data_IF_265611387303
#
_entry.id   IF_265611387303
#
_cell.length_a   1.000
_cell.length_b   1.000
_cell.length_c   1.000
_cell.angle_alpha   90.00
_cell.angle_beta   90.00
_cell.angle_gamma   90.00
#
_symmetry.space_group_name_H-M   'P 1'
#
loop_
_entity.id
_entity.type
_entity.pdbx_description
1 polymer ?
#
# COMPACT_ATOMS: atom_id res chain seq x y z
N UNK A 1 -22.38 17.81 -35.30
CA UNK A 1 -22.30 16.82 -34.18
C UNK A 1 -20.92 16.49 -33.91
N UNK A 2 -19.74 17.38 -35.09
CA UNK A 2 -18.34 17.61 -34.70
C UNK A 2 -17.61 16.26 -34.26
N UNK A 3 -18.12 14.69 -34.58
CA UNK A 3 -17.17 13.63 -34.15
C UNK A 3 -16.33 13.22 -35.44
N UNK A 4 -15.26 13.04 -35.21
CA UNK A 4 -14.18 12.33 -36.35
C UNK A 4 -14.46 11.01 -36.09
N UNK A 5 -13.95 10.26 -36.96
CA UNK A 5 -13.83 9.31 -37.38
C UNK A 5 -13.35 8.13 -36.19
N UNK A 6 -12.66 8.39 -35.74
CA UNK A 6 -12.20 7.81 -34.49
C UNK A 6 -13.38 8.07 -33.49
N UNK A 7 -13.86 9.17 -33.15
CA UNK A 7 -15.06 9.12 -32.29
C UNK A 7 -16.14 8.08 -32.96
N UNK A 8 -16.21 7.80 -33.71
CA UNK A 8 -16.93 7.28 -34.38
C UNK A 8 -16.97 5.73 -33.75
N UNK A 9 -15.58 5.27 -34.22
CA UNK A 9 -15.21 3.98 -34.09
C UNK A 9 -15.28 3.30 -32.48
N UNK A 10 -14.49 4.66 -31.54
CA UNK A 10 -14.75 4.66 -30.15
C UNK A 10 -16.14 4.18 -29.29
N UNK A 11 -17.09 5.46 -30.20
CA UNK A 11 -18.25 4.83 -29.59
C UNK A 11 -18.94 3.31 -29.68
N UNK A 12 -18.84 2.90 -30.87
CA UNK A 12 -19.21 1.57 -31.34
C UNK A 12 -18.47 0.87 -31.13
N UNK A 13 -17.30 0.70 -30.06
CA UNK A 13 -15.72 -0.21 -29.74
C UNK A 13 -15.79 -1.20 -30.31
N UNK A 14 -15.23 -0.12 -31.75
CA UNK A 14 -14.60 -0.91 -32.89
C UNK A 14 -12.84 -0.83 -32.75
N UNK A 15 -12.30 -1.14 -31.86
CA UNK A 15 -10.75 -1.46 -31.21
C UNK A 15 -9.99 -1.39 -32.32
N UNK A 16 -9.83 -2.45 -33.32
CA UNK A 16 -9.66 -2.63 -34.52
C UNK A 16 -9.34 -1.49 -35.46
N UNK A 17 -10.57 -0.82 -35.97
CA UNK A 17 -10.73 0.62 -36.76
C UNK A 17 -10.16 1.80 -35.59
N UNK A 18 -10.41 1.88 -34.29
CA UNK A 18 -9.22 3.01 -33.63
C UNK A 18 -7.83 2.28 -33.68
N UNK A 19 -7.24 1.43 -34.16
CA UNK A 19 -6.16 0.95 -34.00
C UNK A 19 -5.69 1.24 -35.37
N UNK A 20 -6.39 1.07 -36.34
CA UNK A 20 -6.11 1.20 -38.07
C UNK A 20 -5.77 3.14 -38.07
N UNK A 21 -6.93 3.82 -37.47
CA UNK A 21 -7.49 5.19 -38.04
C UNK A 21 -5.55 5.74 -36.73
N UNK A 22 -5.68 5.21 -35.51
CA UNK A 22 -4.49 6.03 -35.14
C UNK A 22 -3.04 5.33 -35.55
N UNK A 23 -3.05 4.78 -35.98
CA UNK A 23 -1.48 4.09 -36.82
C UNK A 23 -1.31 4.87 -38.13
N UNK A 24 -2.36 5.32 -38.59
CA UNK A 24 -2.58 6.12 -40.16
C UNK A 24 -2.25 7.49 -39.72
N UNK A 25 -2.90 8.18 -38.44
CA UNK A 25 -2.21 9.24 -38.25
C UNK A 25 -3.01 10.28 -38.52
N UNK A 26 -2.40 11.89 -38.77
CA UNK A 26 -2.85 12.89 -39.69
C UNK A 26 -3.57 13.34 -38.83
N UNK A 27 -4.14 13.25 -37.76
CA UNK A 27 -5.29 13.89 -37.15
C UNK A 27 -5.14 14.22 -35.52
N UNK A 28 -5.38 14.99 -34.96
CA UNK A 28 -5.15 15.46 -33.31
C UNK A 28 -6.15 14.34 -32.33
N UNK A 29 -5.53 13.61 -32.12
CA UNK A 29 -6.11 12.43 -30.88
C UNK A 29 -7.35 12.84 -29.94
N UNK A 30 -6.83 14.20 -29.31
CA UNK A 30 -7.44 14.84 -28.21
C UNK A 30 -8.45 16.23 -28.85
N UNK A 31 -8.76 16.19 -30.07
CA UNK A 31 -9.89 16.53 -31.02
C UNK A 31 -11.14 16.22 -29.84
N UNK A 32 -11.73 17.37 -29.63
CA UNK A 32 -13.36 17.06 -28.98
C UNK A 32 -14.39 17.24 -29.58
N UNK A 33 -15.52 16.39 -29.90
CA UNK A 33 -16.92 16.91 -30.57
C UNK A 33 -17.28 18.74 -30.17
N UNK A 34 -18.66 18.70 -30.61
CA UNK A 34 -19.51 20.17 -30.20
C UNK A 34 -19.62 20.06 -29.20
N UNK A 35 -18.97 18.71 -27.90
CA UNK A 35 -19.77 19.18 -26.56
C UNK A 35 -18.72 18.40 -25.98
N UNK A 36 -17.28 18.70 -26.78
CA UNK A 36 -15.62 18.65 -26.03
C UNK A 36 -15.13 16.71 -25.50
N UNK A 37 -16.52 16.06 -26.32
CA UNK A 37 -15.75 14.86 -26.03
C UNK A 37 -14.96 14.08 -27.00
N UNK A 38 -14.00 13.46 -26.18
CA UNK A 38 -12.59 12.97 -27.18
C UNK A 38 -13.11 11.55 -27.40
N UNK A 39 -12.30 10.83 -28.50
CA UNK A 39 -12.29 9.65 -29.03
C UNK A 39 -12.02 8.76 -27.56
N UNK A 40 -11.20 9.27 -26.73
CA UNK A 40 -10.94 8.21 -25.36
C UNK A 40 -12.10 8.56 -24.54
N UNK A 41 -12.79 9.91 -24.23
CA UNK A 41 -14.01 9.88 -23.60
C UNK A 41 -15.48 8.87 -24.52
N UNK A 42 -15.30 8.60 -25.49
CA UNK A 42 -16.49 7.74 -25.99
C UNK A 42 -16.18 6.25 -25.44
N UNK A 43 -14.84 6.09 -25.80
CA UNK A 43 -14.33 4.38 -25.61
C UNK A 43 -14.54 4.34 -23.79
N UNK A 44 -14.23 5.27 -22.90
CA UNK A 44 -14.85 5.15 -21.88
C UNK A 44 -16.45 4.89 -21.29
N UNK A 45 -17.11 5.93 -22.19
CA UNK A 45 -18.67 5.93 -21.92
C UNK A 45 -19.39 4.64 -22.77
N UNK A 46 -18.47 3.57 -23.48
CA UNK A 46 -18.74 2.46 -23.75
C UNK A 46 -18.57 1.32 -22.98
N UNK A 47 -17.31 1.39 -22.03
CA UNK A 47 -16.75 0.52 -21.33
C UNK A 47 -15.81 -0.19 -22.38
N UNK A 48 -15.05 0.47 -23.26
CA UNK A 48 -14.56 -0.71 -24.35
C UNK A 48 -13.26 -0.45 -23.48
N UNK A 49 -12.61 -1.48 -22.85
CA UNK A 49 -11.10 -1.34 -22.10
C UNK A 49 -10.05 -0.99 -22.82
N UNK A 50 -10.04 -2.39 -24.08
CA UNK A 50 -9.49 -2.60 -25.34
C UNK A 50 -8.68 -1.00 -26.13
N UNK A 51 -9.83 -0.16 -26.15
CA UNK A 51 -10.12 0.85 -27.26
C UNK A 51 -9.06 2.01 -25.96
N UNK A 52 -9.97 1.86 -24.70
CA UNK A 52 -8.59 2.73 -23.60
C UNK A 52 -7.67 2.44 -23.32
N UNK A 53 -7.04 1.22 -23.30
CA UNK A 53 -5.66 0.75 -23.26
C UNK A 53 -5.03 1.08 -24.49
N UNK A 54 -5.47 0.92 -26.16
CA UNK A 54 -4.78 1.33 -26.95
C UNK A 54 -4.94 2.65 -26.88
N UNK A 55 -5.33 3.79 -26.33
CA UNK A 55 -5.41 5.04 -26.56
C UNK A 55 -4.72 5.14 -25.95
N UNK A 56 -4.59 5.09 -24.37
CA UNK A 56 -4.12 5.33 -23.13
C UNK A 56 -2.61 5.08 -23.39
N UNK A 57 -1.80 3.82 -23.94
CA UNK A 57 -0.44 3.80 -24.36
C UNK A 57 -0.01 4.79 -25.08
N UNK A 58 -0.67 6.15 -25.96
CA UNK A 58 -0.11 6.97 -26.28
C UNK A 58 0.66 8.30 -25.54
N UNK A 59 1.63 8.37 -26.25
CA UNK A 59 2.47 10.00 -25.17
C UNK A 59 1.84 11.21 -25.42
N UNK A 60 0.87 11.05 -26.52
CA UNK A 60 0.38 12.58 -27.08
C UNK A 60 -1.01 12.85 -26.24
N UNK A 61 -1.84 11.09 -25.78
CA UNK A 61 -3.16 11.86 -24.91
C UNK A 61 -2.89 12.60 -23.83
N UNK A 62 -4.33 13.27 -23.75
CA UNK A 62 -4.53 14.59 -22.28
C UNK A 62 -5.79 13.80 -21.82
N UNK A 63 -5.32 13.11 -20.35
CA UNK A 63 -6.10 12.42 -19.96
C UNK A 63 -6.99 12.88 -18.54
N UNK A 64 -6.54 14.63 -18.40
CA UNK A 64 -7.21 15.40 -17.40
C UNK A 64 -8.60 15.02 -17.17
N UNK A 65 -9.26 15.69 -18.09
CA UNK A 65 -10.82 15.93 -18.32
C UNK A 65 -11.60 14.24 -18.56
N UNK A 66 -10.55 13.29 -19.12
CA UNK A 66 -11.14 12.06 -19.26
C UNK A 66 -11.03 11.27 -17.49
N UNK A 67 -10.20 11.50 -16.86
CA UNK A 67 -10.14 10.59 -15.62
C UNK A 67 -11.40 11.33 -15.11
N UNK A 68 -11.43 12.66 -14.59
CA UNK A 68 -13.05 13.53 -14.01
C UNK A 68 -14.17 13.01 -14.71
N UNK A 69 -14.22 12.63 -15.91
CA UNK A 69 -15.33 12.19 -16.79
C UNK A 69 -15.33 10.66 -16.42
N UNK A 70 -14.08 9.82 -16.24
CA UNK A 70 -14.28 8.12 -15.78
C UNK A 70 -14.76 8.24 -14.29
N UNK A 71 -14.01 8.96 -13.10
CA UNK A 71 -14.75 9.11 -11.87
C UNK A 71 -16.41 9.86 -11.59
N UNK A 72 -16.88 10.55 -12.43
CA UNK A 72 -18.23 11.13 -12.76
C UNK A 72 -19.20 10.40 -13.14
N UNK A 73 -18.76 9.24 -14.14
CA UNK A 73 -19.53 7.96 -14.86
C UNK A 73 -19.79 6.86 -14.07
N UNK A 74 -18.79 6.68 -12.82
CA UNK A 74 -17.90 5.64 -11.97
C UNK A 74 -18.02 4.71 -12.65
N UNK A 75 -17.32 4.30 -13.85
CA UNK A 75 -16.45 4.34 -14.64
C UNK A 75 -14.69 3.69 -14.50
N UNK A 76 -14.75 2.98 -13.48
CA UNK A 76 -13.52 2.57 -12.36
C UNK A 76 -12.80 1.74 -13.31
N UNK A 77 -13.47 0.91 -14.15
CA UNK A 77 -12.34 0.23 -14.96
C UNK A 77 -11.54 0.56 -15.76
N UNK A 78 -12.11 1.70 -16.72
CA UNK A 78 -11.55 2.20 -17.50
C UNK A 78 -10.37 3.47 -16.84
N UNK A 79 -10.68 3.83 -15.83
CA UNK A 79 -9.82 4.54 -14.78
C UNK A 79 -8.61 3.92 -14.61
N UNK A 80 -8.62 2.45 -13.70
CA UNK A 80 -7.24 1.71 -13.55
C UNK A 80 -6.80 1.15 -14.55
N UNK A 81 -7.52 1.46 -16.05
CA UNK A 81 -6.71 1.13 -17.33
C UNK A 81 -6.06 2.28 -17.89
N UNK A 82 -6.62 3.35 -17.94
CA UNK A 82 -5.53 4.86 -18.05
C UNK A 82 -4.34 4.83 -16.91
N UNK A 83 -4.45 4.56 -15.62
CA UNK A 83 -3.74 4.34 -15.14
C UNK A 83 -2.47 3.54 -14.76
N UNK A 84 -2.71 2.63 -15.82
CA UNK A 84 -1.99 2.10 -15.86
C UNK A 84 -1.11 2.11 -17.00
N UNK A 85 -1.25 3.06 -17.93
CA UNK A 85 -0.41 3.78 -18.88
C UNK A 85 1.10 4.05 -18.46
N UNK A 86 1.92 3.98 -18.86
CA UNK A 86 3.42 5.20 -18.28
C UNK A 86 3.25 6.57 -18.67
N UNK A 87 2.25 7.01 -19.09
CA UNK A 87 1.89 8.02 -19.99
C UNK A 87 2.53 9.04 -18.57
N UNK A 88 3.60 9.98 -19.45
CA UNK A 88 3.56 11.66 -18.58
C UNK A 88 2.45 12.43 -18.50
N UNK A 89 1.67 12.50 -17.45
CA UNK A 89 0.38 13.22 -16.97
C UNK A 89 1.36 14.54 -17.95
N UNK A 90 0.64 15.22 -18.87
CA UNK A 90 1.18 16.72 -19.16
C UNK A 90 -0.22 17.03 -18.79
N UNK A 91 -0.27 17.94 -17.42
CA UNK A 91 -1.18 19.26 -17.18
C UNK A 91 -0.71 20.02 -18.82
N UNK A 92 -1.50 20.85 -19.27
CA UNK A 92 -1.38 21.71 -20.73
C UNK A 92 -0.99 23.15 -20.47
N UNK A 93 -0.20 23.64 -19.22
CA UNK A 93 0.25 24.73 -19.11
C UNK A 93 1.57 25.14 -18.13
N UNK A 94 2.58 23.81 -17.88
CA UNK A 94 3.56 24.31 -17.07
C UNK A 94 4.78 23.35 -17.24
N UNK A 95 5.82 23.91 -17.75
CA UNK A 95 6.98 23.53 -17.64
C UNK A 95 7.69 23.13 -16.05
N UNK A 96 6.79 23.14 -15.15
CA UNK A 96 7.30 22.68 -14.06
C UNK A 96 6.80 21.34 -13.49
N UNK A 97 7.71 20.42 -13.82
CA UNK A 97 7.07 18.69 -13.61
C UNK A 97 6.68 18.92 -12.24
N UNK A 98 5.68 19.98 -11.37
CA UNK A 98 5.29 19.60 -10.10
C UNK A 98 3.41 18.84 -10.64
N UNK A 99 3.33 17.58 -10.65
CA UNK A 99 2.60 16.60 -10.54
C UNK A 99 1.21 16.97 -9.63
N UNK A 100 0.31 17.61 -10.24
CA UNK A 100 -0.57 18.41 -9.98
C UNK A 100 -1.98 17.65 -10.13
N UNK A 101 -2.18 15.75 -10.17
CA UNK A 101 -2.90 15.46 -10.54
C UNK A 101 -3.95 15.36 -9.09
N UNK A 102 -5.08 15.75 -9.25
CA UNK A 102 -6.16 16.10 -7.96
C UNK A 102 -5.46 17.25 -7.63
N UNK A 103 -6.40 18.61 -8.04
CA UNK A 103 -7.30 19.55 -7.05
C UNK A 103 -7.63 18.86 -5.99
N UNK A 104 -6.73 18.35 -5.10
CA UNK A 104 -7.62 17.78 -3.43
C UNK A 104 -8.05 16.62 -3.50
N UNK A 105 -9.04 16.56 -4.50
CA UNK A 105 -10.02 15.25 -3.82
C UNK A 105 -9.34 13.79 -4.95
N UNK A 106 -8.62 13.37 -3.50
CA UNK A 106 -8.60 11.47 -4.08
C UNK A 106 -9.85 11.08 -3.80
N UNK A 107 -10.80 11.26 -4.15
CA UNK A 107 -12.14 10.79 -3.66
C UNK A 107 -13.10 10.81 -4.06
N UNK A 108 -13.98 9.77 -4.38
CA UNK A 108 -15.32 10.14 -5.56
C UNK A 108 -16.07 11.02 -4.68
N UNK A 109 -17.54 11.51 -5.77
CA UNK A 109 -18.11 12.02 -5.61
C UNK A 109 -19.00 11.65 -4.06
N UNK A 110 -19.01 10.42 -3.49
CA UNK A 110 -19.48 9.62 -2.35
C UNK A 110 -18.53 9.77 -1.50
N UNK A 111 -17.22 10.56 -1.39
CA UNK A 111 -16.46 10.78 -0.71
C UNK A 111 -15.30 9.77 -0.21
N UNK A 112 -15.40 8.23 -0.95
CA UNK A 112 -14.85 6.94 -0.92
C UNK A 112 -13.33 7.13 -1.78
N UNK A 113 -11.93 6.89 -1.14
CA UNK A 113 -11.21 7.01 -1.65
C UNK A 113 -11.02 6.38 -3.14
N UNK A 114 -10.40 6.95 -4.12
CA UNK A 114 -10.40 6.18 -5.42
C UNK A 114 -9.68 4.94 -5.60
N UNK A 115 -9.31 4.60 -4.65
CA UNK A 115 -8.11 3.57 -4.68
C UNK A 115 -9.13 2.11 -3.93
N UNK A 116 -10.22 2.61 -3.15
CA UNK A 116 -11.46 1.46 -2.89
C UNK A 116 -12.32 1.43 -4.17
N UNK A 117 -12.49 2.50 -4.97
CA UNK A 117 -13.16 2.77 -6.10
C UNK A 117 -12.91 1.49 -7.61
N UNK A 118 -11.73 1.96 -7.37
CA UNK A 118 -10.72 0.86 -7.86
C UNK A 118 -10.32 -0.77 -7.79
N UNK A 119 -10.67 -1.25 -6.69
CA UNK A 119 -9.95 -2.05 -5.93
C UNK A 119 -10.21 -3.52 -6.63
N UNK A 120 -10.96 -3.92 -7.50
CA UNK A 120 -11.09 -5.07 -8.55
C UNK A 120 -10.71 -4.95 -9.69
N UNK A 121 -10.41 -3.84 -10.35
CA UNK A 121 -9.16 -3.45 -11.52
C UNK A 121 -8.16 -3.29 -11.59
N UNK A 122 -7.46 -3.06 -10.37
CA UNK A 122 -5.96 -2.75 -10.13
C UNK A 122 -5.49 -3.67 -10.37
N UNK A 123 -4.13 -2.97 -10.97
CA UNK A 123 -2.89 -4.05 -11.33
C UNK A 123 -1.86 -2.90 -10.67
N UNK A 124 -0.80 -3.40 -10.42
CA UNK A 124 0.36 -2.95 -9.90
C UNK A 124 0.77 -1.75 -10.27
N UNK A 125 0.66 -1.27 -11.32
CA UNK A 125 1.08 0.17 -11.67
C UNK A 125 0.33 0.95 -11.77
N UNK A 126 -1.16 0.47 -12.03
CA UNK A 126 -2.14 1.81 -11.55
C UNK A 126 -2.50 1.78 -10.27
N UNK A 127 -1.74 1.06 -8.97
CA UNK A 127 -2.13 1.04 -7.71
C UNK A 127 -1.15 2.16 -7.11
N UNK A 128 0.43 1.61 -7.83
CA UNK A 128 1.17 2.82 -7.82
C UNK A 128 1.23 3.82 -7.73
N UNK A 129 0.43 4.28 -9.00
CA UNK A 129 -0.36 5.61 -9.55
C UNK A 129 -1.10 6.50 -8.67
N UNK A 130 -1.94 5.45 -8.30
CA UNK A 130 -3.12 6.14 -7.17
C UNK A 130 -2.29 6.37 -6.02
N UNK A 131 -1.39 5.39 -5.44
CA UNK A 131 -1.00 5.83 -4.17
C UNK A 131 0.27 6.90 -3.99
N UNK A 132 0.70 6.89 -5.01
CA UNK A 132 1.76 8.04 -4.99
C UNK A 132 1.11 9.49 -4.83
N UNK A 133 -0.36 9.07 -5.21
CA UNK A 133 -0.90 10.69 -5.47
C UNK A 133 -1.46 11.00 -3.62
N UNK A 134 -2.11 10.17 -3.01
CA UNK A 134 -2.89 9.84 -1.66
C UNK A 134 -1.45 9.56 -1.04
N UNK A 135 -0.51 9.03 -0.66
CA UNK A 135 0.10 8.53 0.40
C UNK A 135 0.38 9.11 1.59
N UNK A 136 0.55 8.32 2.45
CA UNK A 136 0.31 9.06 3.92
C UNK A 136 1.53 9.74 4.50
N UNK A 137 2.60 9.92 3.75
CA UNK A 137 4.00 10.17 4.25
C UNK A 137 4.95 10.29 3.12
N UNK A 138 5.46 11.49 3.30
CA UNK A 138 6.57 12.32 2.41
C UNK A 138 8.00 12.19 3.13
N UNK A 139 9.10 12.16 2.37
CA UNK A 139 10.08 12.89 2.31
C UNK A 139 10.70 14.50 2.36
N UNK A 140 10.82 14.59 3.77
CA UNK A 140 11.21 16.27 3.77
C UNK A 140 13.04 15.97 4.28
N UNK A 141 13.75 16.46 3.80
CA UNK A 141 15.01 16.74 4.38
C UNK A 141 15.79 15.57 4.59
N UNK A 142 15.28 14.22 4.58
CA UNK A 142 15.59 13.14 4.80
C UNK A 142 14.83 12.23 5.46
N UNK A 143 13.96 13.33 6.35
CA UNK A 143 13.35 13.08 7.67
C UNK A 143 11.71 12.06 6.99
N UNK A 144 11.68 11.30 7.54
CA UNK A 144 9.83 10.63 6.86
C UNK A 144 8.29 11.51 7.64
N UNK A 145 8.42 12.21 6.99
CA UNK A 145 6.96 13.09 7.60
C UNK A 145 5.34 12.81 7.29
N UNK A 146 4.35 12.92 7.91
CA UNK A 146 3.30 12.52 8.13
C UNK A 146 2.72 13.42 7.12
N UNK A 147 1.75 13.10 6.45
CA UNK A 147 1.05 14.23 5.38
C UNK A 147 -0.41 14.39 6.48
N UNK A 148 -1.12 15.51 6.28
CA UNK A 148 -2.27 15.60 6.84
C UNK A 148 -3.24 16.22 6.20
N UNK A 149 -2.93 16.18 4.89
CA UNK A 149 -4.21 16.21 3.73
C UNK A 149 -4.14 14.99 2.61
N UNK A 150 -4.14 13.79 3.15
CA UNK A 150 -4.19 12.43 2.36
C UNK A 150 -5.81 11.80 3.36
N UNK A 151 -6.20 11.21 2.26
CA UNK A 151 -7.88 10.53 2.41
C UNK A 151 -7.31 8.89 2.55
N UNK A 152 -6.62 8.63 3.61
CA UNK A 152 -6.56 7.20 3.84
C UNK A 152 -6.29 6.17 2.82
N UNK A 153 -5.94 6.90 1.27
CA UNK A 153 -5.64 5.63 0.11
C UNK A 153 -4.64 4.36 0.82
N UNK A 154 -3.51 4.42 1.49
CA UNK A 154 -2.78 3.33 1.61
C UNK A 154 -3.67 2.33 2.49
N UNK A 155 -4.29 2.47 3.65
CA UNK A 155 -4.72 1.87 4.72
C UNK A 155 -6.21 1.29 3.76
N UNK A 156 -7.02 2.26 3.23
CA UNK A 156 -7.99 1.43 2.27
C UNK A 156 -7.40 0.47 1.30
N UNK A 157 -6.60 0.50 0.82
CA UNK A 157 -5.59 -0.23 -0.61
C UNK A 157 -5.18 -1.27 0.03
N UNK A 158 -5.07 -1.66 1.10
CA UNK A 158 -4.42 -2.61 2.72
C UNK A 158 -5.64 -3.75 3.09
N UNK A 159 -6.99 -2.63 3.29
CA UNK A 159 -8.05 -3.45 3.91
C UNK A 159 -8.23 -4.17 3.10
N UNK A 160 -8.22 -5.88 3.98
CA UNK A 160 -8.60 -6.80 3.28
C UNK A 160 -10.51 -6.92 2.84
N UNK A 161 -10.91 -6.14 2.97
CA UNK A 161 -12.41 -5.93 2.87
C UNK A 161 -12.72 -5.82 1.47
N UNK A 162 -11.76 -4.88 1.05
CA UNK A 162 -11.43 -4.20 -0.45
C UNK A 162 -11.11 -5.03 -1.43
N UNK A 163 -11.58 -5.42 -2.83
CA UNK A 163 -11.09 -6.93 -3.14
C UNK A 163 -10.13 -6.26 -4.32
N UNK A 164 -8.95 -5.93 -3.77
CA UNK A 164 -7.54 -5.52 -4.30
C UNK A 164 -6.96 -7.26 -4.59
N UNK A 165 -6.16 -7.46 -5.81
CA UNK A 165 -5.79 -8.63 -5.70
C UNK A 165 -4.42 -8.87 -4.61
N UNK A 166 -4.33 -9.67 -3.96
CA UNK A 166 -3.17 -9.77 -2.79
C UNK A 166 -1.75 -9.85 -3.30
N UNK A 167 -1.71 -10.53 -4.51
CA UNK A 167 -0.07 -10.09 -5.25
C UNK A 167 0.39 -8.77 -5.51
N UNK A 168 -0.82 -8.10 -5.84
CA UNK A 168 -1.17 -6.89 -6.65
C UNK A 168 -0.60 -5.82 -4.94
N UNK A 169 -1.65 -5.89 -3.97
CA UNK A 169 -0.94 -5.28 -2.34
C UNK A 169 0.30 -5.67 -2.17
N UNK A 170 0.72 -6.96 -1.87
CA UNK A 170 2.17 -7.24 -1.52
C UNK A 170 2.95 -6.80 -2.35
N UNK A 171 3.38 -6.97 -3.73
CA UNK A 171 3.96 -6.05 -4.92
C UNK A 171 4.54 -4.78 -5.01
N UNK A 172 3.08 -3.99 -4.35
CA UNK A 172 3.12 -2.13 -4.43
C UNK A 172 4.04 -2.22 -2.78
N UNK A 173 3.87 -2.95 -1.63
CA UNK A 173 4.43 -3.02 -0.36
C UNK A 173 6.19 -3.13 -0.62
N UNK A 174 6.11 -4.26 -1.73
CA UNK A 174 7.54 -4.35 -1.81
C UNK A 174 8.53 -3.59 -2.72
N UNK A 175 7.77 -2.98 -3.63
CA UNK A 175 8.18 -1.66 -4.67
C UNK A 175 8.56 -0.39 -3.37
N UNK A 176 7.27 0.22 -2.40
CA UNK A 176 7.45 1.25 -1.50
C UNK A 176 8.71 1.01 -0.59
N UNK A 177 9.11 -0.33 -0.32
CA UNK A 177 9.71 -0.53 0.95
C UNK A 177 11.49 -0.26 0.01
N UNK A 178 11.49 -0.92 -1.03
CA UNK A 178 12.44 -0.68 -1.88
C UNK A 178 12.86 0.83 -2.61
N UNK A 179 11.89 1.35 -2.63
CA UNK A 179 12.36 2.87 -3.08
C UNK A 179 13.39 3.46 -2.88
N UNK A 180 14.15 4.18 -3.43
CA UNK A 180 15.30 4.49 -2.99
C UNK A 180 14.84 6.05 -2.21
N UNK A 181 13.73 6.49 -2.81
CA UNK A 181 13.70 7.87 -1.89
C UNK A 181 13.35 7.76 -0.13
N UNK A 182 12.97 6.42 0.03
CA UNK A 182 12.91 6.04 1.39
C UNK A 182 14.14 5.55 2.02
N UNK A 183 15.03 5.64 1.38
CA UNK A 183 16.20 4.57 2.02
C UNK A 183 16.87 5.13 3.38
N UNK A 184 16.92 6.58 3.34
CA UNK A 184 16.89 6.97 4.44
C UNK A 184 16.04 6.86 6.17
N UNK A 185 14.94 6.54 5.73
CA UNK A 185 14.25 6.69 6.92
C UNK A 185 12.80 5.34 6.18
N UNK A 186 14.06 4.60 6.06
CA UNK A 186 13.08 2.65 5.72
C UNK A 186 12.49 2.28 7.09
N UNK A 187 12.79 2.26 7.89
CA UNK A 187 12.35 1.66 9.13
C UNK A 187 11.56 2.55 9.45
N UNK A 188 11.32 4.10 9.44
CA UNK A 188 10.16 4.56 10.10
C UNK A 188 8.95 4.45 8.87
N UNK A 189 9.99 4.20 7.55
CA UNK A 189 8.69 4.10 6.31
C UNK A 189 8.07 2.33 6.88
N UNK A 190 8.53 1.37 7.36
CA UNK A 190 7.87 0.25 7.52
C UNK A 190 7.50 0.02 8.24
N UNK A 191 6.97 0.85 9.75
CA UNK A 191 6.00 1.30 10.53
C UNK A 191 4.72 2.08 10.46
N UNK A 192 5.33 3.33 9.57
CA UNK A 192 3.90 3.66 9.07
C UNK A 192 3.07 2.49 8.39
N UNK A 193 3.60 2.17 7.43
CA UNK A 193 3.39 1.42 6.47
C UNK A 193 2.44 0.18 6.77
N UNK A 194 2.73 -0.51 8.47
CA UNK A 194 2.23 -1.42 9.34
C UNK A 194 1.45 -0.51 10.00
N UNK A 195 1.66 0.76 10.84
CA UNK A 195 0.73 0.94 12.28
C UNK A 195 0.02 1.96 11.57
N UNK A 196 0.11 3.02 10.45
CA UNK A 196 -0.48 3.69 10.12
C UNK A 196 -1.96 3.41 10.10
N UNK A 197 -3.15 4.77 10.22
CA UNK A 197 -4.47 4.15 10.36
C UNK A 197 -5.44 4.76 9.45
N UNK A 198 -6.22 3.94 9.66
CA UNK A 198 -7.50 3.98 8.78
C UNK A 198 -8.62 4.96 9.44
N UNK A 199 -9.43 5.70 8.39
CA UNK A 199 -10.28 6.95 8.89
C UNK A 199 -11.07 6.73 10.27
N UNK A 200 -11.32 5.27 10.67
CA UNK A 200 -11.83 4.42 11.59
C UNK A 200 -10.60 4.61 13.10
N UNK A 201 -9.35 4.50 12.58
CA UNK A 201 -8.56 4.46 13.82
C UNK A 201 -7.56 2.88 14.25
N UNK A 202 -7.87 2.40 12.84
CA UNK A 202 -7.94 0.60 12.81
C UNK A 202 -6.84 0.85 12.36
N UNK A 203 -5.37 -0.03 12.60
CA UNK A 203 -3.65 -0.23 11.79
C UNK A 203 -4.01 -1.45 10.93
N UNK A 204 -2.97 -0.70 9.88
CA UNK A 204 -2.85 -1.91 8.37
C UNK A 204 -2.83 -2.80 9.09
N UNK A 205 -1.77 -3.10 9.86
CA UNK A 205 -1.33 -4.53 10.31
C UNK A 205 -2.56 -5.49 10.65
N UNK A 206 -3.99 -4.74 11.39
CA UNK A 206 -4.84 -5.89 11.74
C UNK A 206 -6.35 -5.94 10.55
N UNK A 207 -5.90 -4.61 9.91
CA UNK A 207 -7.10 -5.10 8.49
C UNK A 207 -6.30 -5.62 7.07
N UNK A 208 -5.11 -5.90 6.86
CA UNK A 208 -4.33 -6.46 6.08
C UNK A 208 -4.78 -8.10 5.41
N UNK A 209 -4.51 -8.11 4.60
CA UNK A 209 -4.21 -9.53 4.23
C UNK A 209 -3.50 -10.62 4.82
N UNK A 210 -3.59 -11.78 5.19
CA UNK A 210 -2.36 -12.97 5.57
C UNK A 210 -1.54 -12.28 5.29
N UNK A 211 -0.83 -12.66 3.69
CA UNK A 211 0.43 -12.58 3.22
C UNK A 211 0.95 -11.52 3.55
N UNK A 212 0.37 -10.19 3.33
CA UNK A 212 0.80 -8.80 3.41
C UNK A 212 1.57 -8.82 4.72
N UNK A 213 -0.01 -9.10 5.61
CA UNK A 213 0.41 -8.71 7.14
C UNK A 213 2.05 -9.60 7.77
N UNK A 214 1.85 -11.15 7.39
CA UNK A 214 3.56 -11.81 7.77
C UNK A 214 4.19 -11.04 7.14
N UNK A 215 4.29 -10.49 5.31
CA UNK A 215 5.75 -9.90 5.25
C UNK A 215 6.19 -8.61 5.98
N UNK A 216 5.04 -7.96 6.47
CA UNK A 216 5.28 -6.76 7.27
C UNK A 216 5.97 -7.17 8.73
N UNK A 217 5.24 -8.33 9.24
CA UNK A 217 5.70 -8.96 10.64
C UNK A 217 6.82 -10.01 10.80
N UNK A 218 7.60 -10.51 9.67
CA UNK A 218 8.96 -10.88 9.41
C UNK A 218 10.20 -9.58 9.24
N UNK A 219 9.74 -8.33 8.88
CA UNK A 219 10.09 -7.57 8.98
C UNK A 219 10.40 -6.53 10.23
N UNK A 220 9.34 -6.24 10.75
CA UNK A 220 9.31 -5.41 11.94
C UNK A 220 9.42 -6.27 13.00
N UNK A 221 9.25 -7.75 13.20
CA UNK A 221 9.61 -8.51 14.59
C UNK A 221 10.54 -9.89 14.62
N UNK A 222 11.52 -9.47 15.02
CA UNK A 222 11.87 -10.84 15.23
C UNK A 222 11.70 -12.00 15.57
N UNK A 223 11.89 -13.54 15.58
CA UNK A 223 10.98 -14.12 15.14
C UNK A 223 9.25 -14.29 15.33
N UNK A 224 8.61 -12.88 14.80
CA UNK A 224 7.41 -12.51 14.59
C UNK A 224 7.16 -12.55 15.54
N UNK A 225 7.58 -11.82 16.65
CA UNK A 225 7.14 -11.75 18.53
C UNK A 225 8.17 -10.51 18.79
N UNK A 226 9.02 -10.82 18.51
CA UNK A 226 10.09 -9.28 19.06
C UNK A 226 10.48 -8.01 18.23
N UNK A 227 9.97 -7.34 18.80
CA UNK A 227 10.52 -5.77 18.15
C UNK A 227 11.65 -5.59 18.88
N UNK A 228 12.97 -5.28 18.28
CA UNK A 228 14.13 -4.78 18.91
C UNK A 228 14.12 -3.83 19.21
N UNK A 229 14.43 -3.20 20.31
CA UNK A 229 14.70 -2.03 20.67
C UNK A 229 16.66 -1.66 20.14
N UNK A 230 15.97 -0.05 19.78
CA UNK A 230 17.29 0.14 18.90
C UNK A 230 18.12 1.02 19.48
N UNK A 231 18.23 0.76 20.74
CA UNK A 231 19.40 1.45 21.74
C UNK A 231 20.16 0.44 21.91
N UNK A 232 21.52 0.62 22.16
CA UNK A 232 22.68 0.52 22.50
C UNK A 232 22.51 -0.99 23.22
N UNK A 233 22.74 -2.37 22.86
CA UNK A 233 23.34 -3.34 23.32
C UNK A 233 23.37 -3.68 24.88
N UNK A 234 22.88 -4.15 25.59
CA UNK A 234 23.33 -4.58 27.28
C UNK A 234 24.37 -4.90 27.35
N UNK A 235 24.46 -6.12 26.60
CA UNK A 235 25.69 -6.76 26.62
C UNK A 235 26.32 -7.04 25.37
N UNK A 236 27.79 -7.11 25.31
CA UNK A 236 28.12 -7.67 23.95
C UNK A 236 29.46 -8.72 24.58
N UNK A 237 29.83 -9.41 24.16
CA UNK A 237 30.61 -10.81 24.49
C UNK A 237 31.52 -11.33 23.18
N UNK A 238 32.35 -12.29 23.04
CA UNK A 238 33.21 -12.78 21.95
C UNK A 238 31.88 -13.94 21.34
N UNK A 239 30.68 -14.11 22.14
CA UNK A 239 30.07 -15.33 21.72
C UNK A 239 28.46 -14.72 21.73
N UNK A 240 27.96 -13.61 22.12
CA UNK A 240 26.45 -13.12 22.04
C UNK A 240 26.46 -11.32 22.12
N UNK A 241 25.50 -11.07 22.02
CA UNK A 241 24.89 -9.73 21.76
C UNK A 241 23.75 -9.83 22.49
N UNK A 242 22.96 -9.14 23.59
CA UNK A 242 22.03 -8.80 24.64
C UNK A 242 21.62 -7.49 24.07
N UNK A 243 20.31 -7.38 23.50
CA UNK A 243 19.85 -6.01 23.24
C UNK A 243 18.31 -6.41 23.91
N UNK A 244 17.54 -5.11 24.16
CA UNK A 244 16.21 -5.14 24.78
C UNK A 244 15.39 -5.27 23.54
N UNK A 245 14.07 -6.00 24.11
CA UNK A 245 12.84 -6.29 22.79
C UNK A 245 11.92 -6.09 23.64
N UNK A 246 10.88 -5.48 22.78
CA UNK A 246 9.63 -5.58 23.46
C UNK A 246 8.50 -6.57 23.01
N UNK A 247 8.13 -7.38 23.79
CA UNK A 247 7.54 -8.24 23.60
C UNK A 247 5.78 -8.42 23.41
N UNK A 248 5.29 -8.36 21.99
CA UNK A 248 3.86 -7.74 22.01
C UNK A 248 3.04 -8.33 22.84
N UNK A 249 2.90 -8.97 23.68
CA UNK A 249 1.74 -9.13 24.81
C UNK A 249 2.05 -10.87 25.31
N UNK A 250 2.37 -12.07 24.70
CA UNK A 250 2.66 -13.20 24.37
C UNK A 250 3.17 -13.54 26.40
N UNK A 251 3.93 -13.35 26.43
CA UNK A 251 4.65 -13.22 27.97
C UNK A 251 3.90 -12.23 28.81
N UNK A 252 3.28 -11.22 28.52
CA UNK A 252 2.55 -10.82 29.32
C UNK A 252 1.10 -11.46 29.53
N UNK A 253 -0.11 -11.98 28.23
CA UNK A 253 -0.33 -12.69 28.59
C UNK A 253 -0.35 -13.76 29.34
N UNK A 254 0.76 -14.60 29.30
CA UNK A 254 1.00 -16.08 29.48
C UNK A 254 1.02 -15.80 30.98
N UNK A 255 1.61 -14.64 31.82
CA UNK A 255 2.01 -14.32 32.77
C UNK A 255 0.57 -14.24 33.86
N UNK A 256 -0.04 -13.67 32.90
CA UNK A 256 -1.81 -13.17 33.44
C UNK A 256 -2.52 -14.52 33.56
N UNK A 257 -2.12 -15.60 32.57
CA UNK A 257 -2.50 -16.00 33.00
C UNK A 257 -2.72 -17.35 33.77
N UNK A 258 -1.42 -18.10 33.78
CA UNK A 258 -0.44 -18.41 34.95
C UNK A 258 0.14 -18.04 36.29
N UNK A 259 -0.28 -17.27 36.57
CA UNK A 259 0.56 -16.30 38.13
C UNK A 259 -0.36 -17.19 39.22
N UNK A 260 -0.06 -17.12 40.21
CA UNK A 260 -1.08 -17.90 41.17
C UNK A 260 -2.07 -16.01 41.75
N UNK A 261 -2.69 -16.39 43.11
CA UNK A 261 -3.50 -15.74 43.80
C UNK A 261 -2.46 -14.57 44.52
N UNK A 262 -1.25 -14.63 44.57
CA UNK A 262 -0.64 -14.18 45.13
C UNK A 262 0.16 -12.94 43.82
N UNK A 263 -0.39 -13.06 42.83
CA UNK A 263 0.17 -12.49 41.52
C UNK A 263 1.21 -12.94 40.82
N UNK A 264 1.88 -13.88 41.40
CA UNK A 264 3.59 -14.26 41.34
C UNK A 264 3.06 -15.83 40.39
N UNK A 265 4.28 -16.12 39.50
CA UNK A 265 4.88 -17.13 38.67
C UNK A 265 5.58 -18.28 39.46
N UNK A 266 4.67 -19.17 39.85
CA UNK A 266 5.51 -20.32 40.63
C UNK A 266 6.19 -21.30 39.49
N UNK A 267 6.94 -22.46 40.12
CA UNK A 267 7.84 -23.19 39.33
C UNK A 267 7.01 -24.26 37.85
N UNK A 268 5.89 -24.05 38.16
CA UNK A 268 5.05 -25.22 37.34
C UNK A 268 4.73 -24.29 36.71
N UNK A 269 3.39 -23.17 36.54
CA UNK A 269 3.13 -22.42 36.17
C UNK A 269 4.25 -21.53 35.07
N UNK A 270 5.67 -21.23 35.39
CA UNK A 270 6.47 -21.06 34.54
C UNK A 270 6.90 -22.48 33.58
N UNK A 271 7.00 -23.01 33.77
CA UNK A 271 7.33 -24.66 33.11
C UNK A 271 5.95 -24.51 31.87
N UNK A 272 4.80 -24.04 32.39
CA UNK A 272 3.76 -24.51 31.77
C UNK A 272 3.78 -23.16 30.38
N UNK A 273 4.41 -21.78 30.84
CA UNK A 273 4.38 -20.65 30.10
C UNK A 273 5.78 -21.34 29.08
N UNK A 274 6.62 -21.61 29.11
CA UNK A 274 7.72 -22.31 28.65
C UNK A 274 7.58 -23.00 27.48
N UNK A 275 6.86 -23.82 27.82
CA UNK A 275 6.42 -24.92 27.04
C UNK A 275 5.14 -24.36 25.72
N UNK A 276 4.45 -23.29 25.95
CA UNK A 276 3.53 -22.44 25.46
C UNK A 276 4.52 -21.76 24.01
N UNK A 277 5.78 -21.35 24.87
CA UNK A 277 6.83 -20.29 24.16
C UNK A 277 7.75 -21.02 22.85
N UNK A 278 7.32 -22.35 23.20
CA UNK A 278 7.93 -23.30 21.92
C UNK A 278 9.49 -23.86 22.95
N UNK A 279 9.44 -23.27 24.49
CA UNK A 279 10.83 -24.10 24.45
C UNK A 279 10.47 -25.36 25.12
N UNK A 280 11.01 -26.35 24.75
CA UNK A 280 11.03 -27.76 25.39
C UNK A 280 11.66 -28.05 26.19
N UNK A 281 11.74 -27.06 27.51
CA UNK A 281 12.69 -27.62 28.71
C UNK A 281 12.76 -28.80 29.28
N UNK A 282 14.16 -29.36 28.22
CA UNK A 282 14.69 -30.55 28.70
C UNK A 282 15.36 -29.98 30.01
N UNK A 283 14.98 -29.93 31.21
CA UNK A 283 15.86 -29.57 32.19
C UNK A 283 17.21 -30.37 32.19
N UNK A 284 18.19 -30.44 31.66
CA UNK A 284 19.32 -31.37 31.92
C UNK A 284 20.45 -30.50 32.80
N UNK A 285 20.19 -30.34 34.17
CA UNK A 285 21.04 -29.92 35.14
C UNK A 285 21.22 -28.75 34.98
N UNK A 286 22.24 -27.89 35.88
CA UNK A 286 22.47 -26.64 37.03
C UNK A 286 22.61 -25.85 35.45
N UNK A 287 22.13 -25.70 33.34
CA UNK A 287 23.12 -25.62 32.82
C UNK A 287 21.64 -25.63 31.44
N UNK A 288 20.92 -24.16 31.03
CA UNK A 288 20.01 -24.31 30.36
C UNK A 288 21.00 -23.47 29.36
N UNK A 289 21.39 -24.69 28.32
CA UNK A 289 21.54 -24.24 26.72
C UNK A 289 21.02 -23.25 26.06
N UNK A 290 21.60 -21.95 25.62
CA UNK A 290 21.21 -20.88 25.13
C UNK A 290 20.47 -20.95 23.67
N UNK A 291 19.01 -21.04 24.05
CA UNK A 291 18.63 -20.53 22.77
C UNK A 291 17.50 -19.20 23.13
N UNK A 292 18.22 -17.94 22.86
CA UNK A 292 17.55 -16.44 23.01
C UNK A 292 16.80 -16.75 24.56
N UNK A 293 18.00 -16.70 25.62
CA UNK A 293 17.63 -15.94 27.19
C UNK A 293 16.98 -15.06 27.20
N UNK A 294 15.78 -14.69 27.19
CA UNK A 294 14.84 -13.46 27.59
C UNK A 294 14.98 -13.59 28.74
N UNK A 295 16.21 -11.88 29.20
CA UNK A 295 16.23 -11.64 30.53
C UNK A 295 15.65 -10.89 30.44
N UNK A 296 14.03 -11.23 31.36
CA UNK A 296 13.45 -10.20 31.74
C UNK A 296 13.96 -9.85 32.81
N UNK A 297 14.08 -8.56 32.66
CA UNK A 297 14.53 -7.71 33.89
C UNK A 297 13.58 -7.42 34.72
N UNK A 298 13.48 -8.79 35.83
CA UNK A 298 12.65 -8.38 36.92
C UNK A 298 12.62 -7.40 38.39
N UNK A 299 13.88 -6.64 37.65
CA UNK A 299 13.99 -5.37 38.48
C UNK A 299 13.52 -4.13 38.51
N UNK A 300 11.84 -4.49 38.67
CA UNK A 300 11.12 -3.44 39.35
C UNK A 300 9.73 -4.17 39.20
N UNK A 301 9.55 -4.94 39.91
CA UNK A 301 8.12 -5.09 41.38
C UNK A 301 8.59 -4.53 42.19
#
# INVERSE_FOLDING_TARGET
DGKSAVMFASENGHAEVVRLLVDYGGFDINLGDNVGMTALSYAIRKDDLETVRLLSERNDIIIDKVVEYSIRQKNFAALATILESKVTYRSTNDVSVEFKWFGSNTTSQDGKPLVECCAEYLKHESAMNMLGVDFPVEVQDGNLVQRQDYSYSWASFMDVTHPVNVNVRLGCLESILKDNKFASCSQELLRELAFGKDKHGREVIQITDAASRKYLNNRLFFCGRYEIFEGPPVHISKTAVVVMAYDHGICAQLFQQHKNACGDLDKASFVKCNAILGHDAKIKGNLVEMSILLVANMSSF
#
